data_IF_527965654066
#
_entry.id   IF_527965654066
#
_cell.length_a   1.000
_cell.length_b   1.000
_cell.length_c   1.000
_cell.angle_alpha   90.00
_cell.angle_beta   90.00
_cell.angle_gamma   90.00
#
_symmetry.space_group_name_H-M   'P 1'
#
loop_
_entity.id
_entity.type
_entity.pdbx_description
1 polymer ?
#
# COMPACT_ATOMS: atom_id res chain seq x y z
N UNK A 1 -27.58 -8.89 -15.98
CA UNK A 1 -26.85 -10.33 -15.79
C UNK A 1 -25.08 -9.79 -16.36
N UNK A 2 -24.82 -9.47 -17.60
CA UNK A 2 -24.22 -9.46 -18.47
C UNK A 2 -22.67 -8.65 -17.24
N UNK A 3 -23.36 -7.48 -16.90
CA UNK A 3 -22.39 -6.61 -16.03
C UNK A 3 -21.83 -7.61 -14.41
N UNK A 4 -22.74 -8.10 -13.77
CA UNK A 4 -21.95 -8.55 -13.20
C UNK A 4 -21.12 -10.23 -13.27
N UNK A 5 -21.60 -10.74 -14.25
CA UNK A 5 -20.76 -11.88 -14.69
C UNK A 5 -19.47 -11.56 -14.63
N UNK A 6 -18.99 -9.56 -15.62
CA UNK A 6 -17.69 -9.38 -15.98
C UNK A 6 -17.10 -8.61 -14.63
N UNK A 7 -17.96 -8.13 -13.58
CA UNK A 7 -16.67 -7.80 -12.31
C UNK A 7 -16.47 -9.03 -11.46
N UNK A 8 -17.50 -9.94 -11.78
CA UNK A 8 -17.22 -11.51 -11.23
C UNK A 8 -15.50 -11.89 -11.71
N UNK A 9 -15.41 -11.65 -13.15
CA UNK A 9 -14.42 -12.39 -13.48
C UNK A 9 -13.10 -11.53 -13.52
N UNK A 10 -13.53 -10.02 -13.13
CA UNK A 10 -12.43 -9.12 -13.10
C UNK A 10 -11.78 -9.48 -11.47
N UNK A 11 -12.77 -9.41 -10.79
CA UNK A 11 -12.60 -9.73 -9.19
C UNK A 11 -11.56 -11.09 -9.45
N UNK A 12 -12.10 -12.27 -9.74
CA UNK A 12 -11.20 -13.57 -10.01
C UNK A 12 -9.64 -13.46 -11.05
N UNK A 13 -9.88 -12.33 -11.69
CA UNK A 13 -8.56 -11.94 -12.58
C UNK A 13 -7.80 -11.10 -11.36
N UNK A 14 -7.67 -10.33 -10.91
CA UNK A 14 -7.13 -9.47 -10.37
C UNK A 14 -6.85 -10.07 -9.00
N UNK A 15 -7.76 -11.30 -8.33
CA UNK A 15 -7.43 -11.90 -7.41
C UNK A 15 -6.17 -12.98 -7.69
N UNK A 16 -6.45 -13.33 -8.69
CA UNK A 16 -5.17 -14.40 -9.06
C UNK A 16 -3.61 -13.35 -9.53
N UNK A 17 -3.39 -12.42 -9.92
CA UNK A 17 -2.60 -11.47 -10.28
C UNK A 17 -2.11 -11.07 -8.58
N UNK A 18 -3.19 -11.21 -7.65
CA UNK A 18 -2.26 -10.18 -6.24
C UNK A 18 -2.30 -11.81 -5.47
N UNK A 19 -2.78 -12.89 -5.80
CA UNK A 19 -2.44 -13.86 -4.81
C UNK A 19 -3.44 -13.69 -3.56
N UNK A 20 -4.33 -13.16 -3.63
CA UNK A 20 -5.83 -12.50 -2.99
C UNK A 20 -7.14 -13.11 -2.84
N UNK A 21 -8.16 -13.35 -2.08
CA UNK A 21 -9.68 -13.22 -2.48
C UNK A 21 -10.51 -11.92 -2.55
N UNK A 22 -10.80 -11.73 -3.69
CA UNK A 22 -11.49 -10.28 -3.58
C UNK A 22 -13.02 -10.66 -3.23
N UNK A 23 -13.44 -10.21 -2.58
CA UNK A 23 -15.13 -10.08 -1.94
C UNK A 23 -15.45 -9.06 -2.77
N UNK A 24 -15.26 -7.73 -2.96
CA UNK A 24 -16.06 -6.58 -3.42
C UNK A 24 -15.17 -5.93 -4.58
N UNK A 25 -16.20 -5.54 -5.21
CA UNK A 25 -15.65 -4.91 -6.90
C UNK A 25 -16.54 -3.25 -6.66
N UNK A 26 -15.77 -2.34 -6.76
CA UNK A 26 -16.58 -1.26 -7.29
C UNK A 26 -15.88 -0.43 -8.73
N UNK A 27 -16.63 -0.99 -9.57
CA UNK A 27 -16.53 -0.19 -11.29
C UNK A 27 -16.99 1.12 -11.51
N UNK A 28 -16.14 2.43 -11.53
CA UNK A 28 -16.39 3.75 -11.65
C UNK A 28 -16.00 3.91 -12.95
N UNK A 29 -16.77 4.85 -13.25
CA UNK A 29 -16.46 5.94 -14.35
C UNK A 29 -14.91 7.03 -14.04
N UNK A 30 -14.53 8.30 -14.41
CA UNK A 30 -13.91 9.23 -14.16
C UNK A 30 -14.78 10.09 -13.42
N UNK A 31 -16.29 10.00 -13.89
CA UNK A 31 -17.42 11.39 -13.60
C UNK A 31 -17.79 11.00 -11.87
N UNK A 32 -17.14 9.71 -11.20
CA UNK A 32 -17.78 9.04 -10.08
C UNK A 32 -16.69 10.01 -9.13
N UNK A 33 -15.46 10.59 -9.25
CA UNK A 33 -14.52 11.22 -8.50
C UNK A 33 -15.35 12.87 -8.61
N UNK A 34 -16.10 13.57 -10.00
CA UNK A 34 -16.25 15.19 -9.46
C UNK A 34 -17.86 14.53 -9.00
N UNK A 35 -18.74 13.78 -8.80
CA UNK A 35 -19.71 13.64 -8.11
C UNK A 35 -19.46 13.67 -6.64
N UNK A 36 -18.27 12.77 -6.32
CA UNK A 36 -18.43 12.26 -5.28
C UNK A 36 -17.31 13.59 -4.09
N UNK A 37 -16.57 13.83 -5.27
CA UNK A 37 -16.01 15.48 -4.50
C UNK A 37 -16.88 16.81 -4.19
N UNK A 38 -18.01 16.84 -5.20
CA UNK A 38 -18.68 17.92 -5.40
C UNK A 38 -19.74 17.75 -4.06
N UNK A 39 -20.31 16.20 -3.69
CA UNK A 39 -21.18 15.61 -2.58
C UNK A 39 -21.09 16.23 -1.04
N UNK A 40 -19.50 16.11 -1.17
CA UNK A 40 -18.77 16.27 0.12
C UNK A 40 -18.33 17.93 0.30
N UNK A 41 -18.82 18.86 -0.77
CA UNK A 41 -17.86 20.03 -0.92
C UNK A 41 -16.79 20.55 -1.33
N UNK A 42 -16.41 19.62 -1.71
CA UNK A 42 -14.69 19.93 -2.22
C UNK A 42 -14.14 19.20 -1.77
N UNK A 43 -12.65 19.19 -1.59
CA UNK A 43 -11.67 18.54 -1.67
C UNK A 43 -10.44 19.74 -1.19
N UNK A 44 -9.30 19.34 -0.53
CA UNK A 44 -7.91 19.55 -0.24
C UNK A 44 -7.24 18.59 -0.59
N UNK A 45 -6.28 18.78 -1.79
CA UNK A 45 -5.28 17.58 -2.09
C UNK A 45 -4.14 18.24 -2.24
N UNK A 46 -3.22 17.44 -1.16
CA UNK A 46 -1.81 18.12 -1.42
C UNK A 46 -1.07 17.29 -2.56
N UNK A 47 -0.60 18.50 -3.51
CA UNK A 47 -0.23 18.01 -4.92
C UNK A 47 1.65 17.75 -4.45
N UNK A 48 2.37 16.50 -4.68
CA UNK A 48 3.37 16.31 -4.08
C UNK A 48 4.33 15.93 -5.89
N UNK A 49 4.76 16.71 -6.25
CA UNK A 49 5.77 16.93 -8.01
C UNK A 49 6.96 16.18 -7.67
N UNK A 50 8.17 15.28 -8.04
CA UNK A 50 9.24 15.61 -8.19
C UNK A 50 9.73 16.93 -8.90
N UNK A 51 9.16 17.75 -9.72
CA UNK A 51 9.40 18.53 -9.96
C UNK A 51 8.92 19.80 -9.12
N UNK A 52 9.84 20.93 -8.80
CA UNK A 52 9.65 21.67 -8.36
C UNK A 52 8.82 23.38 -8.09
N UNK A 53 8.47 22.93 -9.24
CA UNK A 53 7.26 23.70 -9.84
C UNK A 53 5.69 23.24 -10.20
N UNK A 54 5.63 21.89 -9.41
CA UNK A 54 4.83 21.21 -9.12
C UNK A 54 4.48 20.46 -10.87
N UNK A 55 3.10 20.36 -11.20
CA UNK A 55 2.78 19.65 -12.10
C UNK A 55 1.88 20.72 -13.23
N UNK A 56 2.11 19.99 -14.53
CA UNK A 56 1.77 20.93 -15.73
C UNK A 56 1.33 20.15 -16.60
N UNK A 57 -0.51 19.86 -17.08
CA UNK A 57 -0.98 19.12 -17.82
C UNK A 57 -1.57 20.16 -18.98
N UNK A 58 -0.97 20.40 -20.42
CA UNK A 58 -1.74 21.38 -20.72
C UNK A 58 -3.37 20.41 -21.10
N UNK A 59 -3.11 19.15 -21.55
CA UNK A 59 -4.39 18.10 -22.23
C UNK A 59 -5.49 17.93 -21.48
N UNK A 60 -5.12 18.41 -19.88
CA UNK A 60 -6.36 18.23 -19.34
C UNK A 60 -6.87 19.68 -19.04
N UNK A 61 -7.92 20.09 -19.26
CA UNK A 61 -8.57 21.14 -19.37
C UNK A 61 -9.68 21.20 -19.05
N UNK A 62 -10.63 21.83 -18.11
CA UNK A 62 -11.95 21.72 -17.17
C UNK A 62 -12.56 23.06 -17.63
N UNK A 63 -11.96 23.97 -18.36
CA UNK A 63 -12.54 25.27 -18.40
C UNK A 63 -13.00 25.39 -20.17
N UNK A 64 -11.95 25.38 -20.84
CA UNK A 64 -11.91 25.95 -21.76
C UNK A 64 -12.13 24.48 -22.64
N UNK A 65 -13.38 23.42 -22.88
CA UNK A 65 -13.87 21.84 -23.17
C UNK A 65 -13.04 21.77 -24.94
N UNK A 66 -12.63 22.44 -25.67
CA UNK A 66 -12.10 22.97 -26.78
C UNK A 66 -11.08 21.63 -27.21
N UNK A 67 -11.48 20.61 -27.38
CA UNK A 67 -10.99 19.33 -27.86
C UNK A 67 -10.19 19.15 -29.31
N UNK A 68 -10.21 20.23 -29.93
CA UNK A 68 -9.90 20.62 -31.20
C UNK A 68 -8.43 21.22 -31.32
N UNK A 69 -8.67 22.06 -29.82
CA UNK A 69 -7.51 22.99 -30.21
C UNK A 69 -6.18 22.61 -29.47
N UNK A 70 -4.65 22.74 -30.11
CA UNK A 70 -3.77 22.35 -29.53
C UNK A 70 -3.06 23.48 -28.44
N UNK A 71 -2.19 23.58 -27.98
CA UNK A 71 -1.59 24.01 -26.48
C UNK A 71 -1.97 25.51 -26.67
N UNK A 72 -1.17 25.62 -27.59
CA UNK A 72 -0.89 27.42 -28.03
C UNK A 72 -2.39 27.99 -28.43
N UNK A 73 -3.27 27.37 -29.35
CA UNK A 73 -4.44 27.49 -29.52
C UNK A 73 -5.63 27.88 -28.19
N UNK A 74 -5.00 27.02 -27.42
CA UNK A 74 -6.07 27.37 -26.33
C UNK A 74 -5.45 28.18 -25.35
N UNK A 75 -4.38 29.00 -25.53
CA UNK A 75 -3.63 29.72 -24.40
C UNK A 75 -4.39 30.85 -25.09
N UNK A 76 -4.09 31.29 -26.10
CA UNK A 76 -5.21 32.61 -27.29
C UNK A 76 -6.04 32.60 -26.82
N UNK A 77 -7.42 31.46 -26.81
CA UNK A 77 -8.25 31.55 -26.58
C UNK A 77 -9.21 31.29 -26.02
N UNK A 78 -8.80 30.50 -24.49
CA UNK A 78 -9.16 30.27 -23.44
C UNK A 78 -8.73 31.46 -21.95
N UNK A 79 -9.12 31.54 -21.34
CA UNK A 79 -8.75 32.58 -20.31
C UNK A 79 -7.82 31.32 -19.49
N UNK A 80 -7.00 32.65 -18.94
CA UNK A 80 -5.47 32.01 -17.98
C UNK A 80 -5.90 30.83 -17.18
N UNK A 81 -5.52 29.74 -16.85
CA UNK A 81 -5.46 29.01 -16.06
C UNK A 81 -6.74 28.15 -16.10
N UNK A 82 -7.40 27.78 -17.30
CA UNK A 82 -8.11 26.84 -17.78
C UNK A 82 -7.56 25.29 -18.10
N UNK A 83 -5.80 25.26 -18.21
CA UNK A 83 -5.59 23.89 -18.18
C UNK A 83 -5.11 23.08 -16.45
N UNK A 84 -4.55 22.13 -16.49
CA UNK A 84 -3.75 21.15 -15.40
C UNK A 84 -2.29 22.62 -15.05
N UNK A 85 -2.27 22.70 -13.93
CA UNK A 85 -1.11 23.74 -14.00
C UNK A 85 -1.35 24.20 -12.16
N UNK A 86 -0.32 22.87 -11.22
CA UNK A 86 -0.40 23.49 -9.95
C UNK A 86 0.82 23.52 -9.50
N UNK A 87 1.35 24.20 -8.62
CA UNK A 87 2.44 23.95 -7.71
C UNK A 87 2.46 22.94 -6.82
N UNK A 88 3.56 22.46 -6.02
CA UNK A 88 3.26 21.62 -4.47
C UNK A 88 2.49 22.39 -3.95
N UNK A 89 2.04 21.54 -3.06
CA UNK A 89 1.69 22.03 -1.95
C UNK A 89 -0.11 21.74 -1.76
N UNK A 90 -0.68 22.28 -0.43
CA UNK A 90 -2.02 22.09 -0.72
C UNK A 90 -2.85 23.06 -1.92
N UNK A 91 -4.20 22.49 -2.08
CA UNK A 91 -5.03 23.05 -3.27
C UNK A 91 -6.65 22.46 -2.82
N UNK A 92 -7.62 23.48 -2.72
CA UNK A 92 -8.54 23.47 -3.06
C UNK A 92 -8.97 22.94 -3.55
N UNK A 93 -9.50 21.95 -4.11
CA UNK A 93 -10.25 21.33 -5.67
C UNK A 93 -12.25 21.11 -5.69
N UNK A 94 -12.49 21.66 -6.14
CA UNK A 94 -14.32 21.36 -6.84
C UNK A 94 -14.12 20.05 -7.39
N UNK A 95 -15.00 19.29 -7.67
CA UNK A 95 -15.21 17.76 -8.66
C UNK A 95 -14.67 17.71 -9.98
N UNK A 96 -14.96 19.10 -10.61
CA UNK A 96 -14.50 18.76 -11.61
C UNK A 96 -12.32 19.27 -12.03
N UNK A 97 -11.88 19.84 -10.94
CA UNK A 97 -10.85 20.16 -11.13
C UNK A 97 -9.93 19.14 -10.64
N UNK A 98 -10.75 17.88 -9.56
CA UNK A 98 -10.19 16.75 -9.16
C UNK A 98 -10.06 16.25 -10.12
N UNK A 99 -11.04 16.04 -10.72
CA UNK A 99 -11.63 14.71 -11.91
C UNK A 99 -10.28 14.79 -12.64
N UNK A 100 -10.18 16.23 -13.24
CA UNK A 100 -9.18 16.78 -14.29
C UNK A 100 -7.97 16.27 -13.66
N UNK A 101 -7.05 16.60 -12.21
CA UNK A 101 -6.10 16.49 -11.64
C UNK A 101 -5.48 14.66 -11.61
N UNK A 102 -6.97 13.89 -11.29
CA UNK A 102 -6.85 12.44 -11.41
C UNK A 102 -6.28 11.80 -12.64
N UNK A 103 -6.77 12.39 -13.64
CA UNK A 103 -6.40 12.15 -15.19
C UNK A 103 -5.11 12.69 -15.62
N UNK A 104 -4.66 13.58 -14.78
CA UNK A 104 -3.65 14.54 -15.38
C UNK A 104 -2.08 13.27 -15.84
N UNK A 105 -1.65 13.28 -17.07
CA UNK A 105 -0.54 11.94 -17.47
C UNK A 105 0.61 12.88 -17.85
N UNK A 106 0.54 14.66 -18.69
CA UNK A 106 2.04 14.82 -19.14
C UNK A 106 1.97 14.66 -20.66
N UNK A 107 1.30 13.42 -21.36
CA UNK A 107 0.56 13.39 -22.75
C UNK A 107 1.34 14.63 -23.50
N UNK A 108 1.06 15.55 -23.44
CA UNK A 108 1.23 17.06 -24.63
C UNK A 108 2.42 18.13 -24.07
N UNK A 109 3.25 17.88 -24.60
CA UNK A 109 4.05 19.18 -24.50
C UNK A 109 3.48 20.90 -24.75
N UNK A 110 4.79 21.55 -23.90
CA UNK A 110 4.72 21.24 -22.53
C UNK A 110 3.95 21.02 -21.61
N UNK A 111 5.25 20.05 -21.02
CA UNK A 111 5.00 19.42 -19.60
C UNK A 111 5.83 19.59 -19.02
N UNK A 112 5.73 19.17 -17.04
CA UNK A 112 6.60 19.46 -16.30
C UNK A 112 5.54 18.27 -15.48
N UNK A 113 6.75 17.54 -14.20
CA UNK A 113 5.97 16.82 -13.01
C UNK A 113 5.17 15.82 -13.16
N UNK A 114 4.92 15.21 -14.13
CA UNK A 114 4.26 13.86 -14.79
C UNK A 114 5.33 13.05 -15.69
N UNK A 115 6.48 12.80 -15.01
CA UNK A 115 7.75 12.52 -16.15
C UNK A 115 7.43 10.42 -16.11
N UNK A 116 6.62 9.92 -15.38
CA UNK A 116 6.24 8.53 -14.99
C UNK A 116 4.64 8.40 -15.51
N UNK A 117 3.88 9.87 -16.44
CA UNK A 117 3.14 9.72 -17.06
C UNK A 117 1.85 9.25 -16.49
N UNK A 118 1.54 7.52 -16.69
CA UNK A 118 0.37 6.63 -15.97
C UNK A 118 0.67 6.18 -14.41
N UNK A 119 1.70 6.04 -13.85
CA UNK A 119 2.37 5.97 -12.71
C UNK A 119 1.83 7.44 -11.87
N UNK A 120 2.39 8.50 -12.19
CA UNK A 120 1.89 9.66 -11.66
C UNK A 120 0.56 9.40 -11.85
N UNK A 121 -0.23 9.88 -12.69
CA UNK A 121 -1.62 9.60 -12.99
C UNK A 121 -1.88 8.46 -11.59
N UNK A 122 -2.23 7.76 -11.38
CA UNK A 122 -2.10 6.56 -10.54
C UNK A 122 -1.87 7.38 -8.65
N UNK A 123 -0.74 7.98 -8.56
CA UNK A 123 -0.42 8.58 -7.33
C UNK A 123 -1.38 9.72 -7.54
N UNK A 124 -1.32 10.68 -8.37
CA UNK A 124 -2.63 11.97 -8.18
C UNK A 124 -3.88 11.11 -7.90
N UNK A 125 -5.03 9.82 -8.49
CA UNK A 125 -5.78 9.28 -8.36
C UNK A 125 -5.97 8.62 -6.75
N UNK A 126 -4.36 8.69 -6.20
CA UNK A 126 -4.28 8.35 -4.40
C UNK A 126 -4.62 9.20 -3.82
N UNK A 127 -3.85 10.48 -3.99
CA UNK A 127 -4.21 11.55 -3.06
C UNK A 127 -5.39 12.05 -3.26
N UNK A 128 -6.50 12.36 -4.58
CA UNK A 128 -8.00 12.62 -4.32
C UNK A 128 -8.71 12.03 -3.47
N UNK A 129 -7.98 10.43 -3.90
CA UNK A 129 -9.31 9.64 -2.96
C UNK A 129 -8.73 9.53 -1.65
N UNK A 130 -7.53 9.72 -0.88
CA UNK A 130 -7.00 10.15 0.53
C UNK A 130 -7.84 11.79 0.92
N UNK A 131 -8.15 12.54 0.31
CA UNK A 131 -8.51 14.05 0.52
C UNK A 131 -10.17 13.74 0.35
N UNK A 132 -10.51 12.94 -0.50
CA UNK A 132 -12.12 12.34 -0.46
C UNK A 132 -12.67 11.76 0.80
N UNK A 133 -11.62 11.00 1.24
CA UNK A 133 -12.03 9.87 2.75
C UNK A 133 -11.91 10.89 3.94
N UNK A 134 -10.75 11.77 3.68
CA UNK A 134 -10.21 12.96 5.24
C UNK A 134 -11.67 13.49 4.99
N UNK A 135 -11.54 14.48 3.74
CA UNK A 135 -13.13 14.72 4.21
C UNK A 135 -14.50 14.46 4.56
N UNK A 136 -14.81 13.37 4.02
CA UNK A 136 -16.31 12.52 4.38
C UNK A 136 -15.83 11.70 5.66
N UNK A 137 -14.95 11.70 6.52
CA UNK A 137 -14.56 11.45 8.10
C UNK A 137 -15.02 13.19 8.60
N UNK A 138 -14.09 14.17 7.79
CA UNK A 138 -14.59 15.28 8.76
C UNK A 138 -15.82 15.82 9.22
N UNK A 139 -16.15 15.52 7.51
CA UNK A 139 -18.32 16.26 7.82
C UNK A 139 -18.92 15.45 8.53
N UNK A 140 -18.69 13.85 8.94
CA UNK A 140 -19.33 13.03 9.28
C UNK A 140 -20.16 12.16 8.29
N UNK A 141 -19.91 12.25 7.37
CA UNK A 141 -19.97 11.62 5.71
C UNK A 141 -20.08 9.99 5.97
N UNK A 142 -19.16 9.54 6.46
CA UNK A 142 -18.82 8.77 6.18
C UNK A 142 -19.46 8.14 7.72
N UNK A 143 -20.10 8.25 8.96
CA UNK A 143 -20.66 8.04 10.00
C UNK A 143 -22.64 8.12 9.88
N UNK A 144 -23.03 8.59 8.48
CA UNK A 144 -24.17 8.89 8.71
C UNK A 144 -25.05 7.66 7.24
N UNK A 145 -25.50 7.02 7.54
CA UNK A 145 -26.42 6.02 6.77
C UNK A 145 -26.99 6.85 5.50
N UNK A 146 -27.24 8.39 5.76
CA UNK A 146 -28.51 8.62 4.74
C UNK A 146 -27.87 9.35 4.04
N UNK A 147 -26.21 9.89 4.47
CA UNK A 147 -25.28 10.91 3.84
C UNK A 147 -24.66 9.87 2.45
N UNK A 148 -24.60 8.72 3.32
CA UNK A 148 -23.82 8.31 2.44
C UNK A 148 -24.45 7.47 1.19
N UNK A 149 -26.01 7.05 1.53
CA UNK A 149 -26.58 6.65 0.42
C UNK A 149 -26.88 7.10 -0.67
N UNK A 150 -27.25 8.83 -0.25
CA UNK A 150 -27.41 9.65 -0.95
C UNK A 150 -26.44 9.83 -1.61
N UNK A 151 -25.65 10.05 -1.32
CA UNK A 151 -23.77 9.94 -2.34
C UNK A 151 -23.83 8.86 -3.69
N UNK A 152 -23.89 7.51 -2.82
CA UNK A 152 -23.89 6.75 -3.87
C UNK A 152 -25.19 6.51 -4.80
N UNK A 153 -26.08 7.02 -4.86
CA UNK A 153 -27.63 7.62 -5.67
C UNK A 153 -26.47 8.68 -6.22
N UNK A 154 -26.27 9.77 -5.92
CA UNK A 154 -25.66 10.87 -6.94
C UNK A 154 -24.61 10.68 -7.89
N UNK A 155 -23.58 9.49 -7.05
CA UNK A 155 -22.92 8.81 -8.32
C UNK A 155 -23.69 7.65 -9.33
N UNK A 156 -24.75 7.48 -9.12
CA UNK A 156 -26.00 6.90 -9.51
C UNK A 156 -25.21 5.53 -10.69
N UNK A 157 -25.50 5.75 -12.28
CA UNK A 157 -25.06 5.02 -13.15
C UNK A 157 -23.54 4.93 -13.22
N UNK A 158 -23.00 6.09 -12.78
CA UNK A 158 -21.29 5.89 -12.78
C UNK A 158 -20.51 5.14 -12.08
N UNK A 159 -21.33 4.86 -10.73
CA UNK A 159 -20.94 3.69 -9.93
C UNK A 159 -21.63 2.36 -10.35
N UNK A 160 -21.23 0.89 -10.22
CA UNK A 160 -21.87 -0.09 -10.13
C UNK A 160 -20.90 -0.66 -9.05
N UNK A 161 -21.53 -1.83 -8.25
CA UNK A 161 -20.88 -2.79 -6.95
C UNK A 161 -22.03 -3.80 -7.02
N UNK A 162 -21.18 -4.64 -6.30
CA UNK A 162 -21.55 -5.80 -5.67
C UNK A 162 -21.78 -5.74 -4.38
N UNK A 163 -21.52 -4.82 -3.61
CA UNK A 163 -22.34 -4.53 -2.16
C UNK A 163 -23.12 -4.70 -1.82
N UNK A 164 -24.01 -5.38 -1.38
CA UNK A 164 -25.05 -5.30 -0.77
C UNK A 164 -25.42 -3.87 -0.06
N UNK A 165 -26.70 -3.63 0.02
CA UNK A 165 -27.01 -2.39 1.24
C UNK A 165 -27.04 -2.46 2.25
N UNK A 166 -27.28 -4.28 2.88
CA UNK A 166 -27.24 -4.47 4.21
C UNK A 166 -25.79 -4.22 4.75
N UNK A 167 -24.92 -4.35 3.68
CA UNK A 167 -23.36 -4.21 4.13
C UNK A 167 -23.11 -2.97 4.21
N UNK A 168 -23.62 -2.18 3.51
CA UNK A 168 -22.74 -0.54 3.79
C UNK A 168 -22.55 -0.54 5.02
N UNK A 169 -23.37 -0.69 6.13
CA UNK A 169 -23.22 -0.05 7.51
C UNK A 169 -21.90 -0.82 7.85
N UNK A 170 -21.87 -1.91 7.92
CA UNK A 170 -20.63 -2.37 8.34
C UNK A 170 -19.75 -2.27 7.55
N UNK A 171 -19.30 -1.57 6.18
CA UNK A 171 -18.16 -0.94 5.55
C UNK A 171 -18.13 0.12 6.00
N UNK A 172 -19.07 1.04 6.33
CA UNK A 172 -19.21 2.51 7.19
C UNK A 172 -17.94 2.61 8.33
N UNK A 173 -18.53 1.68 9.26
CA UNK A 173 -17.79 1.42 10.83
C UNK A 173 -16.77 1.15 10.55
N UNK A 174 -16.55 -0.25 9.95
CA UNK A 174 -15.24 -0.45 9.47
C UNK A 174 -14.03 1.19 9.02
N UNK A 175 -14.36 1.59 7.85
CA UNK A 175 -13.95 2.73 7.28
C UNK A 175 -13.78 3.73 7.84
N UNK A 176 -14.57 4.23 8.64
CA UNK A 176 -14.50 5.21 10.19
C UNK A 176 -13.29 5.00 11.34
N UNK A 177 -13.09 3.48 11.53
CA UNK A 177 -12.24 3.18 12.42
C UNK A 177 -10.83 3.50 11.61
N UNK A 178 -10.49 3.22 10.39
CA UNK A 178 -9.53 3.44 9.92
C UNK A 178 -8.35 4.88 10.04
N UNK A 179 -7.49 4.83 10.36
CA UNK A 179 -6.61 6.24 10.87
C UNK A 179 -6.10 6.27 9.75
N UNK A 180 -5.11 7.41 9.61
CA UNK A 180 -4.22 7.46 8.05
C UNK A 180 -3.37 6.79 8.02
N UNK A 181 -2.61 6.95 9.73
CA UNK A 181 -1.53 5.37 10.14
C UNK A 181 -1.89 4.14 9.57
N UNK A 182 -2.72 4.02 9.47
CA UNK A 182 -3.12 2.72 8.85
C UNK A 182 -3.31 2.00 7.53
N UNK A 183 -3.10 3.23 6.83
CA UNK A 183 -3.26 3.24 5.34
C UNK A 183 -2.02 2.93 4.71
N UNK A 184 -1.58 1.64 3.81
CA UNK A 184 -0.62 1.57 3.39
C UNK A 184 -0.39 1.68 2.09
N UNK A 185 0.26 2.21 0.83
CA UNK A 185 -0.15 2.85 -0.29
C UNK A 185 0.78 1.66 -1.03
N UNK A 186 0.55 0.44 -1.86
CA UNK A 186 0.96 -0.30 -2.10
C UNK A 186 1.87 0.39 -3.63
N UNK A 187 3.01 0.67 -4.16
CA UNK A 187 3.74 1.04 -5.62
C UNK A 187 4.65 -0.27 -6.37
N UNK A 188 3.84 -0.26 -7.29
CA UNK A 188 4.69 -1.28 -8.16
C UNK A 188 6.01 -1.20 -8.74
N UNK A 189 6.21 0.35 -8.78
CA UNK A 189 7.15 1.20 -9.15
C UNK A 189 8.32 1.92 -8.86
N UNK A 190 8.48 1.88 -7.41
CA UNK A 190 9.24 2.21 -6.41
C UNK A 190 10.93 1.88 -7.13
N UNK A 191 11.58 3.27 -6.74
CA UNK A 191 13.19 3.04 -7.62
C UNK A 191 13.75 1.53 -6.52
N UNK A 192 13.58 1.42 -5.85
CA UNK A 192 13.94 0.24 -4.39
C UNK A 192 13.24 -1.11 -4.64
N UNK A 193 11.98 -0.95 -5.36
CA UNK A 193 11.63 -2.57 -6.05
C UNK A 193 10.59 -2.40 -6.91
N UNK A 194 11.04 -2.13 -8.09
CA UNK A 194 10.46 -2.14 -9.27
C UNK A 194 9.91 -3.49 -9.86
N UNK A 195 8.69 -3.48 -9.47
CA UNK A 195 7.59 -4.98 -9.60
C UNK A 195 6.81 -5.05 -11.26
N UNK A 196 6.91 -3.64 -12.18
CA UNK A 196 5.81 -3.71 -12.65
C UNK A 196 7.09 -2.86 -13.86
N UNK A 197 7.18 -3.22 -15.08
CA UNK A 197 7.58 -2.01 -16.28
C UNK A 197 7.01 -2.09 -17.53
N UNK A 198 6.80 -0.95 -18.12
CA UNK A 198 6.40 -1.44 -19.90
C UNK A 198 6.86 -2.36 -20.56
N UNK A 199 6.34 -2.49 -21.41
CA UNK A 199 6.71 -3.19 -22.51
C UNK A 199 5.93 -3.19 -23.84
N UNK A 200 5.73 -4.11 -25.09
CA UNK A 200 5.70 -4.15 -26.17
C UNK A 200 4.75 -5.95 -26.41
N UNK A 201 3.83 -5.76 -26.97
CA UNK A 201 3.61 -7.12 -27.12
C UNK A 201 2.15 -6.87 -28.09
N UNK A 202 2.22 -7.31 -29.55
CA UNK A 202 2.01 -7.40 -30.38
C UNK A 202 1.68 -5.80 -31.21
N UNK A 203 3.02 -5.25 -30.81
CA UNK A 203 2.59 -3.76 -31.44
C UNK A 203 1.95 -2.67 -30.55
N UNK A 204 1.32 -3.42 -29.38
CA UNK A 204 0.75 -2.69 -28.56
C UNK A 204 1.82 -2.16 -27.33
N UNK A 205 2.08 -0.88 -26.56
CA UNK A 205 2.45 -0.43 -25.33
C UNK A 205 1.73 -1.44 -23.98
N UNK A 206 1.96 -2.00 -23.73
CA UNK A 206 2.51 -2.92 -22.10
C UNK A 206 2.47 -2.62 -20.96
N UNK A 207 1.93 -3.05 -19.63
CA UNK A 207 2.34 -2.92 -18.36
C UNK A 207 2.72 -4.08 -18.13
N UNK A 208 3.44 -5.18 -17.82
CA UNK A 208 4.06 -6.07 -17.03
C UNK A 208 4.93 -6.51 -16.15
N UNK A 209 4.62 -7.50 -15.46
CA UNK A 209 5.41 -7.40 -14.23
C UNK A 209 6.80 -8.12 -14.85
N UNK A 210 7.76 -7.08 -13.95
CA UNK A 210 9.33 -7.03 -14.11
C UNK A 210 9.76 -8.23 -14.06
N UNK A 211 9.34 -9.45 -13.42
CA UNK A 211 9.79 -10.81 -13.19
C UNK A 211 9.64 -11.25 -14.92
N UNK A 212 8.54 -10.90 -15.80
CA UNK A 212 8.58 -11.96 -17.01
C UNK A 212 7.13 -11.49 -17.28
N UNK A 213 6.61 -11.91 -18.76
CA UNK A 213 5.23 -11.82 -18.73
C UNK A 213 4.16 -13.20 -18.31
N UNK A 214 3.49 -12.77 -17.44
CA UNK A 214 2.36 -13.51 -16.61
C UNK A 214 3.06 -13.79 -15.24
N UNK A 215 3.93 -13.42 -15.14
CA UNK A 215 5.40 -13.86 -13.52
C UNK A 215 4.82 -13.07 -12.77
N UNK A 216 3.43 -13.34 -12.05
CA UNK A 216 3.31 -12.53 -10.55
C UNK A 216 3.69 -12.82 -9.60
N UNK A 217 4.71 -13.59 -9.13
CA UNK A 217 5.21 -14.30 -8.00
C UNK A 217 5.93 -13.22 -6.79
N UNK A 218 6.13 -12.55 -7.58
CA UNK A 218 7.30 -11.34 -6.87
C UNK A 218 6.23 -10.15 -6.32
N UNK A 219 4.92 -9.77 -7.35
CA UNK A 219 4.10 -9.09 -7.30
C UNK A 219 3.16 -9.45 -5.72
N UNK A 220 2.34 -10.78 -5.31
CA UNK A 220 2.06 -11.88 -4.67
C UNK A 220 3.19 -11.39 -3.55
N UNK A 221 3.92 -11.95 -3.81
CA UNK A 221 5.13 -11.85 -2.33
C UNK A 221 4.92 -10.71 -1.73
N UNK A 222 5.36 -9.67 -2.26
CA UNK A 222 5.55 -8.02 -1.73
C UNK A 222 4.12 -7.47 -1.33
N UNK A 223 2.59 -7.91 -1.97
CA UNK A 223 1.11 -7.71 -1.36
C UNK A 223 1.56 -8.07 -0.15
N UNK A 224 1.93 -9.98 -0.21
CA UNK A 224 1.35 -10.50 1.69
C UNK A 224 2.58 -9.81 2.26
N UNK A 225 4.31 -9.64 2.33
CA UNK A 225 4.50 -8.53 3.06
C UNK A 225 4.55 -7.55 3.41
N UNK A 226 3.16 -6.87 2.88
CA UNK A 226 2.80 -4.99 3.28
C UNK A 226 1.74 -5.67 3.81
N UNK A 227 0.64 -6.50 3.40
CA UNK A 227 -0.69 -6.14 3.54
C UNK A 227 -1.04 -7.46 4.90
N UNK A 228 -0.17 -8.52 5.50
CA UNK A 228 0.07 -9.28 6.31
C UNK A 228 1.34 -9.13 7.33
N UNK A 229 2.39 -7.86 6.82
CA UNK A 229 2.97 -7.42 7.65
C UNK A 229 2.67 -7.43 9.48
N UNK A 230 3.34 -7.99 10.17
CA UNK A 230 3.00 -7.80 11.50
C UNK A 230 4.35 -6.80 11.90
N UNK A 231 3.91 -6.19 13.47
CA UNK A 231 5.00 -4.94 13.52
C UNK A 231 6.10 -6.55 13.73
N UNK A 232 6.29 -7.16 14.13
CA UNK A 232 7.38 -7.97 14.05
C UNK A 232 7.81 -8.40 12.84
N UNK A 233 7.03 -8.43 12.02
CA UNK A 233 7.98 -9.00 10.61
C UNK A 233 8.12 -7.52 9.89
N UNK A 234 7.78 -6.93 10.08
CA UNK A 234 8.49 -4.96 9.65
C UNK A 234 9.52 -4.77 10.12
N UNK A 235 9.77 -5.68 11.41
CA UNK A 235 11.43 -5.01 12.15
C UNK A 235 12.37 -5.93 11.58
N UNK A 236 12.17 -7.02 11.03
CA UNK A 236 13.13 -7.89 10.51
C UNK A 236 14.39 -7.92 10.96
N UNK A 237 13.72 -8.49 12.24
CA UNK A 237 15.17 -8.88 13.56
C UNK A 237 15.74 -10.18 12.96
N UNK A 238 17.16 -10.05 12.95
CA UNK A 238 18.01 -11.32 12.80
C UNK A 238 17.97 -11.93 14.33
N UNK A 239 17.90 -13.41 14.24
CA UNK A 239 17.83 -13.81 15.28
C UNK A 239 19.35 -15.08 14.78
N UNK A 240 20.02 -15.31 15.85
CA UNK A 240 20.28 -16.81 16.27
C UNK A 240 20.08 -17.60 16.80
N UNK A 241 19.76 -19.12 16.48
CA UNK A 241 19.26 -20.16 17.43
C UNK A 241 20.14 -21.17 17.68
N UNK A 242 19.79 -21.35 18.78
CA UNK A 242 21.09 -22.14 19.50
C UNK A 242 20.52 -23.25 20.40
N UNK A 243 21.42 -24.76 20.23
CA UNK A 243 20.49 -25.59 21.03
C UNK A 243 21.27 -25.92 22.30
N UNK A 244 21.03 -25.17 23.40
CA UNK A 244 21.13 -25.55 24.64
C UNK A 244 19.78 -26.86 25.30
N UNK A 245 19.65 -27.75 24.73
CA UNK A 245 18.54 -28.48 25.49
C UNK A 245 19.61 -29.86 25.05
N UNK A 246 19.99 -30.22 24.57
CA UNK A 246 21.25 -31.48 24.02
C UNK A 246 19.89 -32.61 23.31
N UNK A 247 18.49 -32.27 22.72
CA UNK A 247 17.65 -32.68 21.75
C UNK A 247 18.46 -32.68 20.30
N UNK A 248 18.95 -33.52 19.70
CA UNK A 248 18.83 -33.06 18.45
C UNK A 248 17.83 -32.56 17.59
N UNK A 249 18.27 -31.40 16.45
CA UNK A 249 17.32 -30.54 15.75
C UNK A 249 16.29 -29.65 16.42
N UNK A 250 16.03 -29.42 17.75
CA UNK A 250 15.85 -28.54 19.00
C UNK A 250 15.83 -26.96 18.14
N UNK A 251 17.68 -26.67 17.77
CA UNK A 251 17.50 -25.09 17.26
C UNK A 251 16.89 -25.24 16.02
N UNK A 252 17.22 -26.36 15.13
CA UNK A 252 16.46 -26.14 13.61
C UNK A 252 15.16 -25.55 13.66
N UNK A 253 14.13 -26.87 14.40
CA UNK A 253 12.96 -26.58 15.18
C UNK A 253 12.36 -25.15 15.05
N UNK A 254 12.76 -24.32 16.27
CA UNK A 254 12.53 -23.28 16.88
C UNK A 254 13.44 -21.68 15.49
N UNK A 255 14.27 -22.21 15.32
CA UNK A 255 14.43 -21.47 13.86
C UNK A 255 13.57 -21.44 12.32
N UNK A 256 12.64 -22.57 12.58
CA UNK A 256 11.46 -22.59 11.64
C UNK A 256 10.57 -21.89 11.87
N UNK A 257 10.32 -22.16 12.96
CA UNK A 257 9.17 -21.27 14.33
C UNK A 257 9.71 -19.71 14.03
N UNK A 258 10.31 -18.98 14.55
CA UNK A 258 10.87 -17.66 14.35
C UNK A 258 11.21 -17.60 13.14
N UNK A 259 10.91 -17.79 11.94
CA UNK A 259 11.14 -17.52 10.38
C UNK A 259 9.56 -17.62 10.05
N UNK A 260 8.64 -18.27 10.36
CA UNK A 260 7.21 -18.41 10.39
C UNK A 260 6.34 -17.31 10.78
N UNK A 261 7.29 -16.72 12.25
CA UNK A 261 7.25 -15.10 12.66
C UNK A 261 7.16 -14.20 11.92
N UNK A 262 8.54 -14.20 10.70
CA UNK A 262 8.47 -13.33 10.02
C UNK A 262 10.16 -12.79 10.65
N UNK A 263 10.65 -13.28 11.58
CA UNK A 263 12.49 -13.09 11.99
C UNK A 263 12.90 -13.52 10.93
N UNK A 264 14.27 -13.18 10.79
CA UNK A 264 15.93 -13.71 9.81
C UNK A 264 16.12 -14.44 10.44
N UNK A 265 16.18 -15.92 10.99
CA UNK A 265 17.47 -16.34 11.71
C UNK A 265 18.46 -16.63 10.53
N UNK A 266 19.39 -16.11 11.15
CA UNK A 266 20.94 -16.05 10.42
C UNK A 266 21.68 -16.86 10.65
N UNK A 267 21.74 -17.75 12.03
CA UNK A 267 22.55 -19.23 12.54
C UNK A 267 21.89 -19.71 13.21
N UNK A 268 22.34 -21.30 13.05
CA UNK A 268 21.18 -22.31 13.67
C UNK A 268 22.66 -23.03 13.91
N UNK A 269 22.68 -23.37 15.19
CA UNK A 269 24.26 -24.25 15.63
C UNK A 269 23.33 -24.58 17.10
N UNK A 270 24.76 -24.89 17.93
CA UNK A 270 24.73 -25.59 19.51
C UNK A 270 25.36 -24.39 20.34
N UNK A 271 24.81 -24.39 21.37
CA UNK A 271 25.17 -23.73 22.53
C UNK A 271 26.51 -23.95 22.98
N UNK A 272 27.56 -23.05 23.49
CA UNK A 272 28.50 -23.23 23.67
C UNK A 272 28.35 -24.02 25.30
N UNK A 273 29.27 -24.82 25.81
CA UNK A 273 29.23 -25.26 26.87
C UNK A 273 28.52 -26.78 27.02
N UNK A 274 28.38 -27.84 27.77
CA UNK A 274 27.98 -28.75 28.66
C UNK A 274 26.34 -28.66 29.16
N UNK A 275 26.17 -27.98 29.60
CA UNK A 275 24.75 -27.50 30.50
C UNK A 275 23.71 -27.69 29.79
N UNK A 276 22.52 -28.96 29.87
CA UNK A 276 21.12 -28.66 29.46
C UNK A 276 20.68 -27.93 30.21
N UNK A 277 20.19 -27.20 29.54
CA UNK A 277 18.84 -25.25 29.62
C UNK A 277 17.90 -25.92 29.97
N UNK A 278 16.68 -25.72 31.13
CA UNK A 278 16.03 -26.56 31.41
C UNK A 278 14.73 -25.59 30.81
N UNK A 279 14.66 -24.07 30.35
CA UNK A 279 14.16 -23.76 29.57
C UNK A 279 14.73 -22.54 28.74
N UNK A 280 14.16 -22.16 27.65
CA UNK A 280 14.92 -21.75 26.63
C UNK A 280 15.30 -20.12 26.88
N UNK A 281 16.11 -19.28 26.76
CA UNK A 281 16.40 -18.26 27.21
C UNK A 281 16.76 -17.57 26.20
N UNK A 282 16.37 -16.13 26.16
CA UNK A 282 16.64 -15.19 24.98
C UNK A 282 17.43 -14.07 25.75
N UNK A 283 18.54 -13.59 24.27
CA UNK A 283 19.57 -12.35 24.89
C UNK A 283 19.22 -11.39 23.92
N UNK A 284 19.65 -9.85 23.95
CA UNK A 284 19.23 -8.82 23.43
C UNK A 284 21.02 -8.58 23.28
N UNK A 285 20.98 -8.02 21.34
CA UNK A 285 21.91 -8.15 21.52
C UNK A 285 22.18 -6.17 20.97
N UNK A 286 23.58 -5.39 21.60
CA UNK A 286 23.36 -4.00 21.27
C UNK A 286 22.36 -3.39 19.93
N UNK A 287 22.58 -4.34 18.90
CA UNK A 287 22.18 -3.87 17.81
C UNK A 287 20.39 -4.29 17.63
N UNK A 288 20.02 -5.24 18.30
CA UNK A 288 18.59 -5.36 18.87
C UNK A 288 17.52 -4.19 19.63
N UNK A 289 18.13 -3.30 19.79
CA UNK A 289 17.45 -2.04 21.02
C UNK A 289 16.29 -1.57 20.23
N UNK A 290 16.05 -1.62 19.11
CA UNK A 290 15.18 -0.88 18.48
C UNK A 290 14.22 -1.70 17.57
N UNK A 291 14.60 -3.24 18.39
CA UNK A 291 13.52 -3.81 17.73
C UNK A 291 12.10 -4.35 18.71
N UNK A 292 11.41 -3.69 19.15
CA UNK A 292 10.61 -3.69 20.17
C UNK A 292 9.63 -4.84 20.11
N UNK A 293 8.82 -4.73 19.35
CA UNK A 293 7.92 -5.37 18.72
C UNK A 293 8.71 -7.06 18.87
N UNK A 294 9.75 -7.34 18.26
CA UNK A 294 10.45 -8.85 18.31
C UNK A 294 10.71 -9.03 20.13
N UNK A 295 11.15 -7.87 20.61
CA UNK A 295 11.63 -8.32 22.12
C UNK A 295 10.32 -8.24 22.84
N UNK A 296 9.06 -7.91 22.86
CA UNK A 296 7.71 -7.92 23.17
C UNK A 296 7.37 -9.67 23.25
N UNK A 297 7.30 -9.82 21.44
CA UNK A 297 6.93 -11.46 21.07
C UNK A 297 8.03 -12.17 21.65
N UNK A 298 9.46 -12.35 22.16
CA UNK A 298 10.34 -13.14 22.61
C UNK A 298 9.41 -13.33 24.34
N UNK A 299 9.40 -11.87 24.66
CA UNK A 299 8.59 -12.44 26.40
C UNK A 299 7.33 -12.99 26.10
N UNK A 300 6.44 -13.11 25.43
CA UNK A 300 5.37 -13.66 25.39
C UNK A 300 5.58 -15.38 25.32
N UNK A 301 7.01 -15.51 24.36
CA UNK A 301 7.28 -17.06 24.07
C UNK A 301 7.68 -17.41 25.35
N UNK A 302 9.02 -16.51 25.61
CA UNK A 302 9.98 -17.22 26.65
C UNK A 302 9.71 -16.70 27.94
N UNK A 303 8.73 -15.65 28.15
CA UNK A 303 9.17 -15.08 29.78
C UNK A 303 9.94 -13.74 29.57
N UNK A 304 11.13 -13.66 29.01
CA UNK A 304 12.47 -12.72 29.19
C UNK A 304 13.12 -12.81 27.88
N UNK A 305 13.63 -11.58 28.30
CA UNK A 305 15.18 -11.29 27.12
C UNK A 305 15.85 -10.45 28.34
N UNK A 306 17.09 -11.37 28.10
CA UNK A 306 18.00 -10.41 29.06
C UNK A 306 18.75 -9.60 27.98
N UNK A 307 19.52 -8.45 28.38
CA UNK A 307 20.78 -7.73 27.61
C UNK A 307 21.80 -8.20 27.76
N UNK A 308 22.03 -9.04 29.29
CA UNK A 308 23.41 -10.09 29.55
C UNK A 308 23.58 -11.12 28.50
N UNK A 309 24.47 -10.61 27.13
CA UNK A 309 24.69 -11.71 25.75
C UNK A 309 26.32 -12.13 26.49
N UNK A 310 26.71 -11.69 27.16
CA UNK A 310 28.66 -12.01 27.70
C UNK A 310 28.73 -13.44 27.24
N UNK A 311 27.81 -14.48 27.27
CA UNK A 311 28.29 -15.96 27.55
C UNK A 311 27.93 -16.51 25.72
N UNK A 312 27.58 -15.96 24.96
CA UNK A 312 27.28 -16.08 23.80
C UNK A 312 27.91 -15.24 23.33
N UNK A 313 29.47 -15.33 22.77
CA UNK A 313 29.78 -14.54 21.90
C UNK A 313 29.84 -15.30 20.08
N UNK A 314 29.14 -14.77 19.57
CA UNK A 314 29.05 -15.45 18.00
C UNK A 314 29.21 -14.13 17.22
N UNK A 315 30.60 -15.09 16.31
CA UNK A 315 30.51 -14.17 15.28
C UNK A 315 29.79 -14.35 14.17
N UNK A 316 28.59 -13.58 14.25
CA UNK A 316 27.25 -13.51 13.31
C UNK A 316 26.39 -12.12 13.67
N UNK A 317 25.96 -11.41 12.62
CA UNK A 317 24.89 -10.35 12.52
C UNK A 317 23.79 -10.75 12.94
N UNK A 318 23.75 -11.26 14.41
CA UNK A 318 22.76 -11.35 14.85
C UNK A 318 22.08 -9.78 15.98
N UNK A 319 20.81 -9.70 15.97
CA UNK A 319 20.29 -9.38 17.08
C UNK A 319 19.89 -9.49 18.06
N UNK A 320 19.38 -10.56 18.35
CA UNK A 320 18.98 -11.99 19.05
C UNK A 320 19.46 -13.06 19.38
N UNK A 321 19.39 -13.69 20.51
CA UNK A 321 19.98 -15.53 20.50
C UNK A 321 18.80 -16.01 21.02
N UNK A 322 18.49 -16.56 20.45
CA UNK A 322 17.53 -17.53 20.89
C UNK A 322 18.09 -19.10 21.68
N UNK A 323 18.50 -19.31 22.78
CA UNK A 323 19.12 -20.37 23.59
C UNK A 323 18.39 -21.22 24.14
N UNK A 324 17.83 -22.37 23.36
CA UNK A 324 16.50 -23.37 23.39
C UNK A 324 16.76 -24.52 24.22
N UNK A 325 16.12 -24.35 25.53
CA UNK A 325 16.13 -25.59 26.54
C UNK A 325 15.26 -26.66 26.39
N UNK A 326 14.87 -27.88 27.44
CA UNK A 326 14.97 -28.55 27.19
C UNK A 326 13.06 -28.68 27.54
N UNK A 327 12.29 -27.47 28.11
CA UNK A 327 11.00 -27.18 28.86
C UNK A 327 10.67 -25.93 28.13
N UNK A 328 9.85 -26.26 26.74
CA UNK A 328 9.61 -25.08 26.13
C UNK A 328 8.65 -24.97 25.64
#
# INVERSE_FOLDING_TARGET
RAEAERMDKTKKFIGDIFGMDIQYVAHINTAVIRDAVNAVGGVTVDVQSRDPRGILDPSMDWMCRAKELNYQQRRERCPTGHYMQLTNGKHEMDGEKAMWFSRARGLVAPTYGLEQSNFDREKNQQLVMMALKNKATSTGTLTDFGKVTSLMDAMGKNLRTNIDTKEIRTIMNLGSEIKESDIHRLSFVEENNVLMTTGTAGGASIVQPAAGLYDYNDIRAYIKSEIYATPLSKEKATVAALNGSGVAGAAQKEADKLTELGMKVVHVGNAPGSEKLGKTQVYQLPAGKEKTATKDKFKELYGSVSSDSSKYNLNVDAQFIVVVGTGS
#
